data_IF_285871544625
#
_entry.id   IF_285871544625
#
_cell.length_a   1.000
_cell.length_b   1.000
_cell.length_c   1.000
_cell.angle_alpha   90.00
_cell.angle_beta   90.00
_cell.angle_gamma   90.00
#
_symmetry.space_group_name_H-M   'P 1'
#
loop_
_entity.id
_entity.type
_entity.pdbx_description
1 polymer ?
#
# COMPACT_ATOMS: atom_id res chain seq x y z
N UNK A 1 1.10 14.90 -21.40
CA UNK A 1 2.25 13.99 -20.91
C UNK A 1 1.94 13.93 -19.52
N UNK A 2 1.25 12.66 -19.36
CA UNK A 2 1.04 12.53 -17.84
C UNK A 2 2.65 12.11 -17.16
N UNK A 3 2.85 12.27 -16.51
CA UNK A 3 3.98 12.05 -15.50
C UNK A 3 3.92 10.82 -15.13
N UNK A 4 3.62 9.25 -15.52
CA UNK A 4 3.95 8.30 -14.54
C UNK A 4 5.14 7.81 -13.92
N UNK A 5 5.41 7.73 -12.72
CA UNK A 5 6.40 6.82 -12.00
C UNK A 5 7.83 7.61 -12.20
N UNK A 6 7.20 9.21 -11.25
CA UNK A 6 8.17 9.76 -10.22
C UNK A 6 8.95 8.68 -9.20
N UNK A 7 10.29 8.78 -9.16
CA UNK A 7 10.76 7.68 -8.18
C UNK A 7 10.77 8.72 -6.91
N UNK A 8 10.34 7.43 -5.91
CA UNK A 8 10.04 8.10 -4.18
C UNK A 8 11.41 9.01 -3.83
N UNK A 9 10.65 10.71 -3.66
CA UNK A 9 11.93 11.48 -3.44
C UNK A 9 12.79 11.49 -2.92
N UNK A 10 13.17 10.13 -2.15
CA UNK A 10 14.53 9.77 -1.80
C UNK A 10 15.52 9.25 -2.51
N UNK A 11 14.41 8.43 -3.39
CA UNK A 11 15.98 7.28 -4.48
C UNK A 11 16.51 8.19 -5.47
N UNK A 12 16.09 9.46 -5.26
CA UNK A 12 16.80 10.61 -6.09
C UNK A 12 17.73 11.40 -4.48
N UNK A 13 17.37 11.12 -3.71
CA UNK A 13 18.29 12.01 -2.47
C UNK A 13 19.42 10.75 -2.60
N UNK A 14 19.42 9.83 -2.76
CA UNK A 14 20.73 9.15 -2.54
C UNK A 14 20.54 8.66 -0.83
N UNK A 15 19.34 8.43 -0.42
CA UNK A 15 19.21 8.58 1.08
C UNK A 15 17.48 7.46 1.12
N UNK A 16 17.06 6.84 1.97
CA UNK A 16 15.47 6.52 2.11
C UNK A 16 15.84 7.69 3.45
N UNK A 17 14.62 8.27 3.76
CA UNK A 17 14.62 9.02 4.55
C UNK A 17 14.92 8.50 6.27
N UNK A 18 15.85 8.69 6.46
CA UNK A 18 15.57 8.34 7.93
C UNK A 18 14.30 9.04 9.12
N UNK A 19 12.50 8.47 8.51
CA UNK A 19 11.94 9.06 9.43
C UNK A 19 12.53 8.33 10.65
N UNK A 20 11.84 8.93 11.43
CA UNK A 20 12.63 9.22 13.23
C UNK A 20 12.09 7.81 14.33
N UNK A 21 11.45 6.93 13.16
CA UNK A 21 11.47 5.65 13.55
C UNK A 21 11.94 4.29 12.75
N UNK A 22 12.07 4.53 11.34
CA UNK A 22 11.34 3.94 10.33
C UNK A 22 12.73 3.11 9.32
N UNK A 23 12.93 1.91 10.09
CA UNK A 23 13.84 1.22 9.32
C UNK A 23 15.54 1.30 8.88
N UNK A 24 16.64 0.79 10.13
CA UNK A 24 18.14 1.06 9.20
C UNK A 24 18.12 -0.17 8.73
N UNK A 25 18.91 -0.54 7.24
CA UNK A 25 18.82 -1.79 6.41
C UNK A 25 19.58 -3.04 6.70
N UNK A 26 20.16 -2.90 8.35
CA UNK A 26 21.36 -4.05 8.06
C UNK A 26 21.13 -5.06 9.41
N UNK A 27 20.10 -5.26 10.08
CA UNK A 27 19.67 -6.13 10.95
C UNK A 27 18.17 -6.72 11.02
N UNK A 28 18.05 -8.34 10.48
CA UNK A 28 17.42 -9.71 10.92
C UNK A 28 16.77 -9.44 12.13
N UNK A 29 15.63 -9.37 12.28
CA UNK A 29 14.94 -8.77 13.53
C UNK A 29 14.79 -7.46 13.92
N UNK A 30 14.17 -6.67 13.55
CA UNK A 30 13.68 -5.26 13.79
C UNK A 30 12.62 -5.18 15.09
N UNK A 31 13.66 -4.67 16.38
CA UNK A 31 13.18 -4.21 17.68
C UNK A 31 11.98 -3.34 17.33
N UNK A 32 10.98 -3.74 16.84
CA UNK A 32 9.47 -2.93 16.92
C UNK A 32 8.96 -2.28 18.40
N UNK A 33 9.90 -3.02 19.36
CA UNK A 33 9.63 -2.36 21.02
C UNK A 33 10.08 -0.86 21.07
N UNK A 34 10.98 -0.06 19.86
CA UNK A 34 10.97 1.34 20.00
C UNK A 34 9.99 2.12 19.65
N UNK A 35 9.19 1.91 18.63
CA UNK A 35 8.26 1.94 17.90
C UNK A 35 6.48 2.30 19.07
N UNK A 36 6.49 1.57 20.42
CA UNK A 36 5.73 1.51 21.14
C UNK A 36 4.49 1.00 20.22
N UNK A 37 5.13 -0.14 19.16
CA UNK A 37 3.79 -1.38 18.80
C UNK A 37 3.91 -2.10 20.03
N UNK A 38 2.90 -2.66 20.29
CA UNK A 38 2.51 -4.15 20.94
C UNK A 38 3.12 -5.29 20.37
N UNK A 39 3.17 -6.29 21.15
CA UNK A 39 3.13 -7.61 20.21
C UNK A 39 2.66 -8.01 19.29
N UNK A 40 0.97 -7.68 19.81
CA UNK A 40 0.36 -7.72 18.61
C UNK A 40 0.19 -7.11 17.43
N UNK A 41 0.56 -5.76 17.11
CA UNK A 41 0.53 -5.02 15.91
C UNK A 41 2.16 -5.99 14.80
N UNK A 42 3.03 -6.16 15.81
CA UNK A 42 4.06 -6.51 15.30
C UNK A 42 3.53 -8.28 14.35
N UNK A 43 2.83 -9.00 15.65
CA UNK A 43 2.76 -9.81 14.67
C UNK A 43 1.75 -10.32 14.03
N UNK A 44 0.60 -8.89 13.80
CA UNK A 44 -0.33 -8.94 12.73
C UNK A 44 0.60 -8.32 11.21
N UNK A 45 1.76 -7.22 11.56
CA UNK A 45 2.37 -7.07 10.29
C UNK A 45 2.79 -8.72 9.73
N UNK A 46 3.46 -9.21 10.75
CA UNK A 46 5.07 -10.47 10.37
C UNK A 46 3.83 -11.34 9.81
N UNK A 47 2.55 -11.68 9.97
CA UNK A 47 1.62 -12.32 9.19
C UNK A 47 0.86 -11.89 7.95
N UNK A 48 1.03 -10.86 7.81
CA UNK A 48 0.55 -10.07 6.42
C UNK A 48 1.58 -10.48 5.51
N UNK A 49 2.92 -9.50 5.88
CA UNK A 49 3.92 -10.61 5.18
C UNK A 49 4.22 -11.48 4.87
N UNK A 50 4.25 -12.50 5.59
CA UNK A 50 4.31 -14.02 5.27
C UNK A 50 2.65 -14.14 4.25
N UNK A 51 1.83 -13.60 4.54
CA UNK A 51 0.84 -14.02 3.33
C UNK A 51 1.33 -13.59 2.05
N UNK A 52 1.89 -12.12 2.10
CA UNK A 52 2.83 -11.82 0.91
C UNK A 52 4.09 -12.23 -0.11
N UNK A 53 4.53 -12.91 0.96
CA UNK A 53 6.22 -13.89 0.29
C UNK A 53 5.01 -14.62 -0.30
N UNK A 54 4.16 -15.62 0.10
CA UNK A 54 3.28 -16.90 -0.36
C UNK A 54 2.81 -16.35 -1.94
N UNK A 55 2.54 -14.98 -1.88
CA UNK A 55 1.70 -14.52 -3.24
C UNK A 55 2.96 -14.23 -4.15
N UNK A 56 3.82 -14.04 -3.70
CA UNK A 56 5.08 -13.01 -4.68
C UNK A 56 5.93 -14.38 -5.26
N UNK A 57 5.51 -15.59 -4.34
CA UNK A 57 6.43 -17.25 -5.14
C UNK A 57 5.40 -17.59 -5.79
N UNK A 58 3.73 -17.20 -5.72
CA UNK A 58 2.63 -17.74 -6.71
C UNK A 58 3.20 -17.05 -7.89
N UNK A 59 2.96 -15.66 -7.91
CA UNK A 59 2.98 -14.74 -8.85
C UNK A 59 4.28 -15.09 -9.92
N UNK A 60 5.48 -15.17 -8.80
CA UNK A 60 6.66 -15.79 -10.02
C UNK A 60 6.74 -16.57 -10.47
N UNK A 61 6.26 -18.04 -10.11
CA UNK A 61 5.58 -18.77 -10.84
C UNK A 61 4.84 -19.28 -11.95
N UNK A 62 3.69 -18.11 -11.62
CA UNK A 62 3.01 -17.97 -12.65
C UNK A 62 3.13 -17.40 -13.77
N UNK A 63 3.56 -15.76 -13.85
CA UNK A 63 4.33 -15.26 -14.41
C UNK A 63 5.37 -15.63 -15.01
N UNK A 64 6.60 -16.71 -14.72
CA UNK A 64 7.56 -16.96 -15.30
C UNK A 64 7.45 -18.24 -16.34
N UNK A 65 6.67 -18.76 -16.06
CA UNK A 65 6.21 -20.43 -16.91
C UNK A 65 5.10 -19.51 -18.30
N UNK A 66 6.04 -18.82 -19.60
CA UNK A 66 5.76 -18.63 -20.45
C UNK A 66 5.34 -19.96 -21.43
N UNK A 67 4.27 -20.14 -21.16
CA UNK A 67 3.21 -20.88 -22.39
C UNK A 67 1.67 -21.32 -22.43
N UNK A 68 1.46 -20.72 -23.61
CA UNK A 68 0.21 -20.30 -23.95
C UNK A 68 -0.33 -19.17 -23.54
N UNK A 69 -0.08 -17.65 -24.42
CA UNK A 69 -1.12 -16.13 -24.57
C UNK A 69 -2.68 -16.66 -24.81
N UNK A 70 -3.54 -16.85 -23.66
CA UNK A 70 -4.63 -16.83 -23.79
C UNK A 70 -5.53 -14.93 -23.06
N UNK A 71 -6.02 -14.19 -23.26
CA UNK A 71 -6.55 -12.81 -22.50
C UNK A 71 -6.99 -13.64 -20.90
N UNK A 72 -8.06 -14.49 -20.81
CA UNK A 72 -8.71 -15.22 -20.06
C UNK A 72 -7.71 -15.97 -18.72
N UNK A 73 -6.57 -16.31 -19.47
CA UNK A 73 -5.69 -16.69 -18.66
C UNK A 73 -5.20 -15.27 -17.49
N UNK A 74 -4.53 -14.16 -17.93
CA UNK A 74 -4.35 -13.41 -17.34
C UNK A 74 -5.44 -12.35 -16.80
N UNK A 75 -6.73 -12.50 -17.01
CA UNK A 75 -7.89 -11.96 -16.13
C UNK A 75 -7.73 -13.28 -15.05
N UNK A 76 -8.10 -14.10 -15.59
CA UNK A 76 -8.11 -14.80 -14.06
C UNK A 76 -7.38 -15.20 -12.92
N UNK A 77 -6.11 -15.13 -13.52
CA UNK A 77 -4.56 -14.58 -12.60
C UNK A 77 -4.69 -13.36 -11.74
N UNK A 78 -5.60 -12.28 -12.64
CA UNK A 78 -5.41 -10.58 -11.55
C UNK A 78 -6.74 -11.29 -10.48
N UNK A 79 -7.74 -11.58 -10.85
CA UNK A 79 -8.80 -12.16 -9.96
C UNK A 79 -8.35 -12.84 -8.90
N UNK A 80 -7.36 -13.68 -9.25
CA UNK A 80 -7.16 -14.69 -7.67
C UNK A 80 -6.05 -13.76 -7.06
N UNK A 81 -5.08 -12.87 -7.68
CA UNK A 81 -4.20 -11.91 -6.85
C UNK A 81 -5.20 -11.19 -6.30
N UNK A 82 -6.03 -10.11 -6.95
CA UNK A 82 -6.91 -9.62 -6.42
C UNK A 82 -7.62 -10.03 -4.91
N UNK A 83 -8.46 -11.29 -5.44
CA UNK A 83 -8.86 -11.89 -4.12
C UNK A 83 -8.27 -12.23 -3.03
N UNK A 84 -7.08 -13.00 -3.10
CA UNK A 84 -5.94 -13.16 -2.09
C UNK A 84 -5.32 -11.44 -1.17
N UNK A 85 -5.36 -10.64 -1.94
CA UNK A 85 -5.26 -9.23 -1.31
C UNK A 85 -6.47 -8.94 -0.80
N UNK A 86 -7.50 -8.97 -1.04
CA UNK A 86 -8.84 -9.24 0.03
C UNK A 86 -8.97 -9.74 1.04
N UNK A 87 -8.82 -11.06 0.61
CA UNK A 87 -8.22 -11.92 1.68
C UNK A 87 -7.45 -11.25 2.84
N UNK A 88 -6.19 -10.81 2.08
CA UNK A 88 -5.12 -10.33 3.57
C UNK A 88 -5.64 -8.91 4.42
N UNK A 89 -6.83 -8.49 3.36
CA UNK A 89 -7.43 -7.15 4.42
C UNK A 89 -8.32 -7.56 5.09
N UNK A 90 -8.96 -8.52 4.56
CA UNK A 90 -9.89 -9.36 5.64
C UNK A 90 -9.11 -9.90 6.85
N UNK A 91 -8.29 -10.51 6.94
CA UNK A 91 -7.38 -11.17 7.47
C UNK A 91 -6.62 -10.39 8.94
N UNK A 92 -6.78 -8.74 8.30
CA UNK A 92 -5.87 -8.30 8.84
C UNK A 92 -6.61 -6.73 9.68
N UNK A 93 -7.49 -6.37 8.84
CA UNK A 93 -8.77 -5.64 9.76
C UNK A 93 -10.26 -6.47 9.31
N UNK A 94 -10.19 -6.61 10.60
CA UNK A 94 -11.48 -7.28 11.28
C UNK A 94 -12.91 -6.53 11.22
N UNK A 95 -13.08 -5.56 10.46
CA UNK A 95 -14.06 -4.74 10.14
C UNK A 95 -14.68 -5.09 8.66
N UNK A 96 -15.63 -6.33 8.38
CA UNK A 96 -16.28 -6.46 7.11
C UNK A 96 -16.71 -5.07 6.11
N UNK A 97 -16.74 -3.43 6.67
CA UNK A 97 -16.94 -2.58 6.11
C UNK A 97 -15.81 -2.16 5.53
N UNK A 98 -14.24 -2.64 6.04
CA UNK A 98 -13.03 -2.05 5.21
C UNK A 98 -13.08 -2.53 3.78
N UNK A 99 -13.18 -3.83 3.95
CA UNK A 99 -13.31 -4.56 2.57
C UNK A 99 -14.37 -4.29 1.06
N UNK A 100 -15.43 -3.45 1.46
CA UNK A 100 -16.54 -3.10 0.73
C UNK A 100 -15.80 -1.73 0.39
N UNK A 101 -15.42 -0.68 1.55
CA UNK A 101 -15.06 0.43 1.16
C UNK A 101 -13.89 0.29 0.06
N UNK A 102 -12.50 -0.65 0.07
CA UNK A 102 -11.60 -0.69 -0.42
C UNK A 102 -11.85 -1.35 -2.01
N UNK A 103 -13.24 -2.00 -2.11
CA UNK A 103 -13.64 -2.73 -2.93
C UNK A 103 -13.94 -1.30 -4.12
N UNK A 104 -14.88 -0.57 -2.92
CA UNK A 104 -15.15 0.56 -4.32
C UNK A 104 -15.03 1.71 -4.52
N UNK A 105 -13.33 2.28 -3.43
CA UNK A 105 -12.48 3.29 -4.08
C UNK A 105 -11.92 2.62 -5.24
N UNK A 106 -11.69 1.08 -4.41
CA UNK A 106 -10.59 0.35 -6.33
C UNK A 106 -11.35 0.67 -7.07
N UNK A 107 -12.25 0.27 -7.19
CA UNK A 107 -13.56 0.53 -8.52
C UNK A 107 -13.57 1.86 -8.84
N UNK A 108 -13.92 2.77 -8.77
CA UNK A 108 -14.12 4.40 -8.49
C UNK A 108 -12.89 4.97 -9.28
N UNK A 109 -11.27 4.70 -8.64
CA UNK A 109 -10.62 5.06 -8.87
C UNK A 109 -9.82 4.70 -10.43
N UNK A 110 -10.37 3.07 -10.60
CA UNK A 110 -9.82 2.44 -12.01
C UNK A 110 -10.98 3.38 -12.87
N UNK A 111 -12.26 3.87 -12.60
CA UNK A 111 -13.01 4.04 -13.71
C UNK A 111 -12.66 5.52 -13.80
N UNK A 112 -12.02 6.35 -13.08
CA UNK A 112 -11.73 7.99 -12.77
C UNK A 112 -10.70 7.47 -13.91
N UNK A 113 -9.16 6.83 -13.53
CA UNK A 113 -8.05 6.70 -14.42
C UNK A 113 -8.69 6.57 -16.01
N UNK A 114 -9.17 5.26 -16.22
CA UNK A 114 -10.02 5.54 -17.75
C UNK A 114 -10.63 6.64 -18.42
N UNK A 115 -11.26 7.23 -17.57
CA UNK A 115 -11.81 8.73 -17.75
C UNK A 115 -10.48 9.70 -18.17
N UNK A 116 -9.78 9.91 -17.87
CA UNK A 116 -8.82 10.43 -17.92
C UNK A 116 -7.82 9.94 -19.35
N UNK A 117 -8.30 9.01 -19.74
CA UNK A 117 -7.51 8.42 -21.28
C UNK A 117 -6.68 7.26 -21.10
N UNK A 118 -5.96 7.47 -19.72
CA UNK A 118 -5.46 6.48 -19.24
C UNK A 118 -5.67 4.94 -19.49
N UNK A 119 -5.04 4.75 -20.54
CA UNK A 119 -5.54 3.20 -20.71
C UNK A 119 -4.52 1.72 -21.20
N UNK A 120 -3.44 2.47 -20.59
CA UNK A 120 -1.86 1.17 -19.77
C UNK A 120 -2.37 0.49 -19.15
N UNK A 121 -2.28 -1.05 -19.55
CA UNK A 121 -3.18 -2.45 -18.32
C UNK A 121 -2.47 -2.24 -16.97
N UNK A 122 -1.39 -2.01 -17.44
CA UNK A 122 -0.40 -2.59 -15.83
C UNK A 122 -0.64 -1.20 -15.06
N UNK A 123 -0.77 -0.14 -15.59
CA UNK A 123 -0.89 0.98 -14.72
C UNK A 123 -2.24 1.22 -14.25
N UNK A 124 -3.58 0.60 -14.83
CA UNK A 124 -4.79 0.20 -14.56
C UNK A 124 -4.89 -0.94 -13.37
N UNK A 125 -4.06 -1.85 -13.60
CA UNK A 125 -3.84 -3.04 -12.39
C UNK A 125 -2.99 -2.24 -11.21
N UNK A 126 -1.71 -1.52 -11.34
CA UNK A 126 -1.04 -0.93 -10.19
C UNK A 126 -1.97 -0.18 -9.33
N UNK A 127 -2.87 0.85 -9.47
CA UNK A 127 -3.92 1.52 -9.18
C UNK A 127 -4.96 0.84 -8.66
N UNK A 128 -5.61 0.17 -9.57
CA UNK A 128 -6.30 -0.72 -8.68
C UNK A 128 -6.06 -1.94 -7.52
N UNK A 129 -4.83 -2.45 -7.54
CA UNK A 129 -4.61 -2.97 -6.24
C UNK A 129 -3.65 -1.88 -5.02
N UNK A 130 -3.17 -0.53 -5.41
CA UNK A 130 -2.68 0.49 -4.91
C UNK A 130 -3.95 1.26 -4.15
N UNK A 131 -5.16 1.24 -4.60
CA UNK A 131 -6.37 1.68 -4.02
C UNK A 131 -6.99 0.28 -3.27
N UNK A 132 -6.86 -0.57 -3.36
CA UNK A 132 -7.56 -1.83 -2.23
C UNK A 132 -6.65 -1.46 -1.48
N UNK A 133 -5.21 -1.72 -1.19
CA UNK A 133 -4.08 -1.57 -0.02
C UNK A 133 -4.44 -0.24 0.42
N UNK A 134 -4.79 0.58 -0.13
CA UNK A 134 -4.32 1.92 0.05
C UNK A 134 -4.64 2.39 1.94
N UNK A 135 -5.10 1.88 2.39
CA UNK A 135 -5.11 1.59 4.26
C UNK A 135 -4.54 0.74 4.63
N UNK A 136 -3.48 -0.49 4.57
CA UNK A 136 -3.08 -1.69 4.91
C UNK A 136 -2.54 -1.61 5.81
N UNK A 137 -1.62 -0.40 5.77
CA UNK A 137 -0.86 0.13 6.33
C UNK A 137 -1.56 -0.03 8.26
N UNK A 138 -2.76 0.08 8.40
CA UNK A 138 -3.46 0.82 9.21
C UNK A 138 -3.46 -0.95 10.09
N UNK A 139 -2.74 -2.01 9.68
CA UNK A 139 -2.46 -2.96 10.58
C UNK A 139 -1.27 -2.64 11.63
N UNK A 140 -0.51 -1.97 11.50
CA UNK A 140 0.67 -1.48 12.44
C UNK A 140 -0.02 -0.46 13.33
N UNK A 141 -1.51 0.10 13.26
CA UNK A 141 -1.33 0.82 14.29
C UNK A 141 -1.97 0.53 15.36
N UNK A 142 -1.70 0.95 16.76
CA UNK A 142 -2.41 0.48 17.67
C UNK A 142 -3.45 0.08 17.92
N UNK A 143 -4.83 -0.56 18.03
CA UNK A 143 -6.14 -1.32 18.03
C UNK A 143 -6.94 0.22 19.17
N UNK A 144 -6.35 0.42 20.12
CA UNK A 144 -6.86 2.14 20.95
C UNK A 144 -7.17 3.16 20.36
N UNK A 145 -5.92 3.06 19.42
CA UNK A 145 -6.34 4.13 18.22
C UNK A 145 -6.64 4.21 17.32
N UNK A 146 -7.33 3.46 16.39
CA UNK A 146 -7.95 2.98 15.82
C UNK A 146 -9.27 3.11 15.58
N UNK A 147 -9.69 2.30 17.35
CA UNK A 147 -11.21 2.04 17.86
C UNK A 147 -11.83 3.12 18.49
N UNK A 148 -10.69 4.49 18.53
CA UNK A 148 -10.95 5.67 19.79
C UNK A 148 -12.58 6.38 19.36
N UNK A 149 -13.39 6.11 20.36
CA UNK A 149 -14.29 6.69 20.41
C UNK A 149 -14.49 8.25 20.27
N UNK A 150 -13.69 8.89 21.29
CA UNK A 150 -12.75 10.43 21.30
C UNK A 150 -12.17 10.92 20.31
N UNK A 151 -11.92 12.17 20.05
CA UNK A 151 -11.19 12.66 19.01
C UNK A 151 -9.52 12.26 19.53
N UNK A 152 -8.97 11.89 18.58
CA UNK A 152 -7.40 11.58 18.60
C UNK A 152 -7.18 12.96 19.65
N UNK A 153 -5.89 12.63 19.99
CA UNK A 153 -4.84 13.86 20.10
C UNK A 153 -3.88 14.00 18.98
N UNK A 154 -3.29 15.28 18.77
CA UNK A 154 -2.35 15.64 18.10
C UNK A 154 -1.27 14.32 17.77
N UNK A 155 -0.51 13.56 19.30
CA UNK A 155 0.07 12.53 19.13
C UNK A 155 -0.10 11.31 18.16
N UNK A 156 -1.30 10.95 19.06
CA UNK A 156 -2.38 10.19 18.26
C UNK A 156 -2.14 10.02 16.51
N UNK A 157 -3.41 11.24 16.29
CA UNK A 157 -3.14 11.54 14.85
C UNK A 157 -1.94 11.82 14.11
N UNK A 158 -0.92 11.66 14.31
CA UNK A 158 0.73 11.78 14.27
C UNK A 158 1.17 9.79 14.13
N UNK A 159 0.56 9.30 14.87
CA UNK A 159 0.47 7.90 14.81
C UNK A 159 0.43 7.43 13.89
N UNK A 160 -1.17 7.71 13.96
CA UNK A 160 -2.11 7.15 12.62
C UNK A 160 -1.64 7.49 11.40
N UNK A 161 -0.91 9.03 11.28
CA UNK A 161 -0.49 9.61 9.56
C UNK A 161 0.49 8.58 9.42
N UNK A 162 1.48 7.89 9.94
CA UNK A 162 2.56 7.03 9.73
C UNK A 162 1.93 5.56 8.53
N UNK A 163 0.34 5.48 8.64
CA UNK A 163 -0.17 3.79 8.65
C UNK A 163 0.16 4.10 6.40
N UNK A 164 0.29 5.59 5.75
CA UNK A 164 0.57 5.10 4.26
C UNK A 164 2.27 4.66 4.37
N UNK A 165 3.26 5.13 5.18
CA UNK A 165 5.00 4.42 5.08
C UNK A 165 4.85 3.02 5.79
N UNK A 166 3.88 2.56 6.99
CA UNK A 166 3.91 1.40 7.01
C UNK A 166 3.42 0.43 5.91
N UNK A 167 2.39 0.91 5.09
CA UNK A 167 1.69 0.13 4.14
C UNK A 167 2.74 -0.33 2.95
N UNK A 168 3.42 1.26 2.38
CA UNK A 168 4.45 0.93 1.43
C UNK A 168 5.44 0.09 1.65
N UNK A 169 6.12 0.20 3.17
CA UNK A 169 7.31 -0.48 3.81
C UNK A 169 6.87 -2.26 3.65
N UNK A 170 5.91 -2.00 3.71
CA UNK A 170 5.12 -3.47 4.31
C UNK A 170 5.07 -4.35 2.37
N UNK A 171 4.41 -3.42 1.52
CA UNK A 171 4.46 -3.85 -0.20
C UNK A 171 5.39 -3.69 -1.38
N UNK A 172 6.25 -2.85 -0.48
CA UNK A 172 7.48 -1.91 -1.58
C UNK A 172 8.61 -3.14 -2.56
N UNK A 173 8.28 -4.20 -1.61
CA UNK A 173 9.75 -5.20 -1.67
C UNK A 173 8.81 -6.33 -2.93
N UNK A 174 7.69 -6.57 -2.99
CA UNK A 174 6.91 -7.20 -3.89
C UNK A 174 6.78 -6.74 -5.45
N UNK A 175 7.32 -7.69 -6.35
CA UNK A 175 7.71 -7.02 -7.70
C UNK A 175 6.32 -6.52 -8.33
N UNK A 176 4.82 -7.34 -7.86
CA UNK A 176 3.88 -7.33 -8.53
C UNK A 176 3.11 -6.32 -7.34
N UNK A 177 3.37 -5.75 -6.71
CA UNK A 177 2.93 -4.95 -5.81
C UNK A 177 3.66 -3.09 -5.65
N UNK A 178 5.01 -3.18 -6.08
CA UNK A 178 6.02 -2.26 -6.23
C UNK A 178 5.08 -0.58 -6.58
N UNK A 179 4.31 -0.85 -7.81
CA UNK A 179 4.36 0.29 -8.50
C UNK A 179 2.95 0.50 -7.68
N UNK A 180 2.23 -0.30 -7.31
CA UNK A 180 0.98 0.04 -6.40
C UNK A 180 1.32 0.21 -5.09
N UNK A 181 2.44 0.16 -4.55
CA UNK A 181 2.96 0.55 -3.29
C UNK A 181 3.15 2.35 -3.46
N UNK A 182 3.06 2.67 -4.53
CA UNK A 182 2.94 4.31 -4.40
C UNK A 182 1.69 5.25 -3.90
N UNK A 183 0.62 3.93 -4.56
CA UNK A 183 -0.76 4.68 -4.24
C UNK A 183 -0.88 4.78 -2.62
N UNK A 184 -0.58 3.56 -2.19
CA UNK A 184 -0.34 3.49 -0.95
C UNK A 184 0.11 4.63 0.25
N UNK A 185 1.57 5.28 -0.45
CA UNK A 185 1.92 5.96 0.11
C UNK A 185 1.41 7.70 0.50
N UNK A 186 1.22 7.63 -1.14
CA UNK A 186 0.69 8.89 -1.17
C UNK A 186 -0.91 9.44 -0.91
N UNK A 187 -1.44 8.19 -1.01
CA UNK A 187 -3.44 8.58 -1.05
C UNK A 187 -3.72 9.57 -0.07
N UNK A 188 -3.10 10.22 0.27
CA UNK A 188 -2.98 11.21 1.79
C UNK A 188 -2.39 12.58 1.26
N UNK A 189 -1.77 12.85 0.56
CA UNK A 189 -1.12 13.84 -0.33
C UNK A 189 -2.52 14.89 -0.33
N UNK A 190 -2.44 15.91 -0.55
CA UNK A 190 -3.37 16.71 -0.79
C UNK A 190 -2.83 18.21 -2.14
N UNK A 191 -3.30 18.63 -2.59
CA UNK A 191 -2.92 19.22 -3.82
C UNK A 191 -2.27 20.84 -3.34
N UNK A 192 -2.79 21.21 -2.37
CA UNK A 192 -2.57 22.07 -1.92
C UNK A 192 -1.25 22.12 -0.43
N UNK A 193 -0.71 21.32 -0.15
CA UNK A 193 0.62 20.92 0.39
C UNK A 193 -0.12 19.97 2.12
N UNK A 194 -1.32 20.30 2.26
CA UNK A 194 -1.35 20.54 3.55
C UNK A 194 -2.24 18.65 3.29
N UNK A 195 -1.57 17.80 2.87
CA UNK A 195 -1.28 16.84 3.14
C UNK A 195 -0.30 15.78 3.74
N UNK A 196 -0.36 14.47 3.84
CA UNK A 196 0.94 13.87 4.52
C UNK A 196 1.30 12.22 3.55
N UNK A 197 2.30 11.48 3.92
CA UNK A 197 3.65 12.36 4.52
C UNK A 197 4.02 13.19 4.31
N UNK A 198 4.38 13.83 3.07
CA UNK A 198 5.74 14.63 2.94
C UNK A 198 5.22 15.87 2.39
N UNK A 199 3.54 16.07 2.64
CA UNK A 199 3.78 17.38 2.06
C UNK A 199 3.74 18.25 0.97
N UNK A 200 3.45 17.24 -0.22
CA UNK A 200 3.66 17.49 -1.72
C UNK A 200 2.84 18.66 -2.06
N UNK A 201 3.07 18.99 -3.28
CA UNK A 201 2.35 20.10 -3.54
C UNK A 201 2.07 20.14 -5.29
N UNK A 202 0.81 20.17 -5.39
CA UNK A 202 0.29 19.99 -7.15
C UNK A 202 0.89 19.31 -7.87
N UNK A 203 1.80 19.23 -8.37
CA UNK A 203 2.07 18.02 -9.54
C UNK A 203 3.27 17.29 -8.93
N UNK A 204 3.75 17.51 -7.88
CA UNK A 204 4.56 16.74 -7.11
C UNK A 204 4.06 15.61 -6.88
N UNK A 205 2.75 15.54 -6.82
CA UNK A 205 1.97 14.35 -6.24
C UNK A 205 1.91 13.52 -7.41
N UNK A 206 2.20 11.80 -7.43
CA UNK A 206 2.08 11.62 -8.21
C UNK A 206 0.72 11.10 -8.94
N UNK A 207 0.60 11.06 -10.46
CA UNK A 207 -1.04 11.00 -10.88
C UNK A 207 -1.85 10.12 -10.06
N UNK A 208 -0.67 8.86 -9.78
CA UNK A 208 -1.60 7.49 -8.92
C UNK A 208 -1.62 7.62 -7.66
N UNK A 209 -1.51 9.02 -6.76
CA UNK A 209 -2.22 8.86 -6.26
C UNK A 209 -3.99 9.44 -5.66
#
# INVERSE_FOLDING_TARGET
MILSGGEAPWKRAGSKPRFAFVFNEEKEEQDYSSWGMESTEVRKMSSARNILRHMDIHYGNIFKDQISNVEEDIAEKQMFFNSSLLYLIAATDGNEDSIGHSKLVASYTTLLTKDLGIEDKNFLVNIQRGALLHDVGKIGIPEFILRKASSLTEREKGILQEHPLLGYEMIEEFDFLRKAAHVVLYHHEKYDGSGYPFGLIGEEIPVEA
#
